data_IF_725699613172
#
_entry.id   IF_725699613172
#
_cell.length_a   1.000
_cell.length_b   1.000
_cell.length_c   1.000
_cell.angle_alpha   90.00
_cell.angle_beta   90.00
_cell.angle_gamma   90.00
#
_symmetry.space_group_name_H-M   'P 1'
#
loop_
_entity.id
_entity.type
_entity.pdbx_description
1 polymer ?
#
# COMPACT_ATOMS: atom_id res chain seq x y z
N UNK A 1 -2.32 4.84 -5.47
CA UNK A 1 -3.23 4.42 -6.90
C UNK A 1 -4.62 4.56 -7.41
N UNK A 2 -5.00 4.04 -8.49
CA UNK A 2 -6.16 4.88 -8.88
C UNK A 2 -7.28 5.03 -7.84
N UNK A 3 -8.25 5.72 -7.94
CA UNK A 3 -8.83 5.85 -6.79
C UNK A 3 -10.28 5.05 -7.09
N UNK A 4 -10.65 4.87 -8.09
CA UNK A 4 -11.56 3.94 -8.41
C UNK A 4 -11.40 2.52 -8.77
N UNK A 5 -10.64 1.76 -9.05
CA UNK A 5 -9.77 0.39 -8.80
C UNK A 5 -9.58 0.24 -7.24
N UNK A 6 -9.23 1.34 -6.19
CA UNK A 6 -9.44 0.87 -5.04
C UNK A 6 -10.79 0.47 -4.27
N UNK A 7 -11.54 2.09 -5.16
CA UNK A 7 -13.14 1.22 -4.60
C UNK A 7 -13.65 0.27 -4.51
N UNK A 8 -13.67 0.00 -5.93
CA UNK A 8 -13.48 -1.58 -6.49
C UNK A 8 -12.97 -2.48 -5.59
N UNK A 9 -12.14 -2.20 -5.51
CA UNK A 9 -11.43 -3.29 -4.64
C UNK A 9 -12.02 -3.38 -3.33
N UNK A 10 -12.46 -2.57 -2.75
CA UNK A 10 -12.64 -2.64 -1.38
C UNK A 10 -14.38 -2.74 -1.20
N UNK A 11 -15.07 -2.39 -2.16
CA UNK A 11 -16.26 -2.71 -2.83
C UNK A 11 -16.47 -4.59 -2.30
N UNK A 12 -15.66 -4.77 -3.84
CA UNK A 12 -15.74 -6.05 -3.61
C UNK A 12 -15.27 -7.35 -2.47
N UNK A 13 -13.82 -6.54 -1.88
CA UNK A 13 -13.66 -7.54 -0.31
C UNK A 13 -14.73 -7.43 0.69
N UNK A 14 -15.39 -6.12 0.88
CA UNK A 14 -15.88 -5.84 2.17
C UNK A 14 -17.47 -6.11 1.60
N UNK A 15 -17.92 -6.42 0.55
CA UNK A 15 -19.44 -6.74 -0.11
C UNK A 15 -20.16 -5.30 0.66
N UNK A 16 -19.89 -4.12 0.58
CA UNK A 16 -19.87 -3.01 0.60
C UNK A 16 -19.90 -1.88 -0.47
N UNK A 17 -21.03 -0.67 -0.51
CA UNK A 17 -21.11 0.28 -1.78
C UNK A 17 -20.43 1.46 -1.12
N UNK A 18 -19.62 2.48 -1.64
CA UNK A 18 -18.60 3.16 -0.98
C UNK A 18 -18.25 4.48 -2.42
N UNK A 19 -18.01 5.47 -1.46
CA UNK A 19 -17.47 6.77 -2.29
C UNK A 19 -16.57 7.43 -1.90
N UNK A 20 -15.38 6.89 -2.47
CA UNK A 20 -13.80 7.35 -2.00
C UNK A 20 -13.70 8.95 -2.07
N UNK A 21 -14.43 9.91 -2.65
CA UNK A 21 -13.88 10.69 -2.83
C UNK A 21 -14.84 11.68 -1.89
N UNK A 22 -16.31 10.81 -1.90
CA UNK A 22 -17.27 11.93 -0.82
C UNK A 22 -17.62 10.52 0.19
N UNK A 23 -17.20 10.58 1.09
CA UNK A 23 -17.81 9.13 1.93
C UNK A 23 -18.83 9.39 2.83
N UNK A 24 -19.63 8.92 3.14
CA UNK A 24 -20.82 8.81 4.08
C UNK A 24 -20.29 9.04 5.23
N UNK A 25 -19.46 8.14 5.56
CA UNK A 25 -18.68 7.62 6.43
C UNK A 25 -17.00 7.50 6.72
N UNK A 26 -16.51 8.45 6.85
CA UNK A 26 -15.26 9.04 7.02
C UNK A 26 -13.78 7.64 7.79
N UNK A 27 -14.78 7.48 8.62
CA UNK A 27 -14.36 6.49 9.67
C UNK A 27 -13.84 4.83 9.56
N UNK A 28 -15.21 4.80 9.10
CA UNK A 28 -15.41 3.51 8.38
C UNK A 28 -14.39 3.27 7.18
N UNK A 29 -14.22 3.93 6.11
CA UNK A 29 -13.63 4.07 4.94
C UNK A 29 -12.06 4.40 5.43
N UNK A 30 -11.92 4.88 6.16
CA UNK A 30 -10.54 5.04 6.86
C UNK A 30 -10.07 3.33 7.23
N UNK A 31 -10.96 2.65 8.08
CA UNK A 31 -10.40 1.70 8.70
C UNK A 31 -10.78 0.54 7.13
N UNK A 32 -11.39 0.42 6.31
CA UNK A 32 -10.79 -0.31 5.54
C UNK A 32 -10.02 -0.35 3.90
N UNK A 33 -9.55 0.92 3.84
CA UNK A 33 -8.37 0.86 3.45
C UNK A 33 -6.94 0.82 4.23
N UNK A 34 -7.24 1.10 5.91
CA UNK A 34 -5.90 0.26 6.60
C UNK A 34 -6.31 -0.88 6.61
N UNK A 35 -7.03 -1.52 6.83
CA UNK A 35 -6.72 -3.26 6.68
C UNK A 35 -6.84 -4.05 5.48
N UNK A 36 -7.19 -3.54 3.92
CA UNK A 36 -6.86 -3.72 2.72
C UNK A 36 -4.96 -3.68 2.74
N UNK A 37 -5.06 -2.36 2.50
CA UNK A 37 -3.50 -2.26 2.30
C UNK A 37 -2.62 -3.15 3.55
N UNK A 38 -2.84 -2.92 4.83
CA UNK A 38 -2.36 -3.88 5.45
C UNK A 38 -1.95 -5.52 5.30
N UNK A 39 -3.48 -5.76 4.54
CA UNK A 39 -3.38 -7.18 3.72
C UNK A 39 -2.40 -7.67 2.56
N UNK A 40 -2.36 -6.67 1.91
CA UNK A 40 -1.67 -6.55 0.94
C UNK A 40 -0.30 -6.09 0.53
N UNK A 41 0.19 -5.26 1.56
CA UNK A 41 1.28 -4.80 1.50
C UNK A 41 1.80 -5.03 3.10
N UNK A 42 3.34 -5.74 3.09
CA UNK A 42 4.02 -6.00 4.17
C UNK A 42 5.63 -5.49 3.78
N UNK A 43 5.66 -5.09 4.89
CA UNK A 43 7.25 -4.27 4.71
C UNK A 43 8.31 -5.15 5.84
N UNK A 44 9.59 -5.65 5.51
CA UNK A 44 10.18 -5.93 6.71
C UNK A 44 11.37 -5.10 6.30
N UNK A 45 12.00 -4.24 7.71
CA UNK A 45 13.44 -4.17 7.99
C UNK A 45 14.42 -5.12 8.90
N UNK A 46 15.21 -5.26 8.12
CA UNK A 46 16.35 -6.18 8.65
C UNK A 46 16.11 -7.67 8.95
N UNK A 47 14.69 -8.07 8.57
CA UNK A 47 13.73 -9.81 8.96
C UNK A 47 12.69 -9.37 9.72
N UNK A 48 12.67 -8.00 10.57
CA UNK A 48 11.40 -7.50 11.00
C UNK A 48 10.07 -7.10 10.65
N UNK A 49 9.29 -7.39 10.56
CA UNK A 49 7.79 -7.02 10.18
C UNK A 49 8.00 -5.62 10.56
N UNK A 50 7.44 -4.18 9.70
CA UNK A 50 7.29 -3.28 9.94
C UNK A 50 5.56 -3.22 10.32
N UNK A 51 5.42 -2.84 11.87
CA UNK A 51 3.87 -2.68 12.30
C UNK A 51 3.54 -1.03 11.61
N UNK A 52 2.97 -1.02 10.86
CA UNK A 52 2.50 0.12 9.71
C UNK A 52 1.06 0.94 10.35
N UNK A 53 1.29 2.19 11.05
CA UNK A 53 0.18 2.82 11.75
C UNK A 53 -0.36 3.67 10.67
N UNK A 54 -1.70 3.81 10.29
CA UNK A 54 -2.32 4.49 8.99
C UNK A 54 -2.48 5.83 9.76
N UNK A 55 -2.08 6.81 8.59
CA UNK A 55 -2.08 8.29 9.10
C UNK A 55 -3.29 8.76 8.35
N UNK A 56 -3.65 8.52 7.16
CA UNK A 56 -4.89 8.83 6.67
C UNK A 56 -4.62 8.70 4.71
N UNK A 57 -5.52 8.73 4.41
CA UNK A 57 -5.61 9.27 2.61
C UNK A 57 -6.02 10.56 2.05
N UNK A 58 -5.85 10.67 1.10
CA UNK A 58 -6.18 12.10 0.01
C UNK A 58 -6.47 11.53 -1.34
N UNK A 59 -7.32 12.15 -2.17
CA UNK A 59 -7.70 11.81 -3.52
C UNK A 59 -6.75 13.37 -4.29
N UNK A 60 -5.53 12.92 -5.19
CA UNK A 60 -5.33 13.85 -6.19
C UNK A 60 -5.20 13.86 -7.26
N UNK A 61 -5.73 14.33 -8.34
CA UNK A 61 -6.26 13.64 -9.62
C UNK A 61 -6.55 12.72 -9.28
N UNK A 62 -6.86 12.12 -10.58
CA UNK A 62 -7.19 9.87 -10.34
C UNK A 62 -6.49 9.19 -9.59
N UNK A 63 -5.54 9.97 -8.40
CA UNK A 63 -4.87 8.86 -7.33
C UNK A 63 -5.52 8.93 -5.99
N UNK A 64 -5.55 7.63 -5.01
CA UNK A 64 -5.62 7.59 -4.01
C UNK A 64 -4.01 7.86 -3.31
N UNK A 65 -3.77 8.32 -2.62
CA UNK A 65 -2.68 8.42 -1.54
C UNK A 65 -2.76 7.75 -0.28
N UNK A 66 -2.48 7.21 0.03
CA UNK A 66 -2.19 5.81 1.33
C UNK A 66 -1.38 6.23 2.42
N UNK A 67 -1.53 7.19 3.18
CA UNK A 67 -0.07 7.57 4.10
C UNK A 67 -0.29 6.64 5.12
N UNK A 68 0.81 5.81 5.79
CA UNK A 68 1.41 4.80 6.67
C UNK A 68 2.58 5.35 7.21
N UNK A 69 2.86 5.07 8.23
CA UNK A 69 4.26 5.44 9.09
C UNK A 69 4.41 4.27 10.14
N UNK A 70 5.92 3.98 10.53
CA UNK A 70 6.51 2.80 11.15
C UNK A 70 7.58 3.58 12.08
N UNK A 71 7.30 3.32 13.76
CA UNK A 71 8.70 3.99 14.08
C UNK A 71 8.97 3.21 14.80
N UNK A 72 10.37 3.65 15.60
CA UNK A 72 11.40 2.63 15.90
C UNK A 72 12.22 1.84 14.90
N UNK A 73 12.69 2.68 14.24
CA UNK A 73 13.85 2.44 13.24
C UNK A 73 14.30 3.53 12.99
N UNK A 74 16.01 3.42 13.53
CA UNK A 74 16.92 4.12 13.72
C UNK A 74 18.26 3.78 12.61
N UNK A 75 18.16 2.42 12.23
CA UNK A 75 19.06 2.00 10.87
C UNK A 75 18.30 0.28 10.29
N UNK A 76 18.68 0.56 8.90
CA UNK A 76 18.14 -0.44 7.94
C UNK A 76 19.23 -0.62 6.47
N UNK A 77 19.33 -2.08 6.93
CA UNK A 77 20.45 -2.24 5.72
C UNK A 77 19.92 -3.10 4.91
N UNK A 78 18.71 -3.35 5.16
CA UNK A 78 17.97 -4.30 4.06
C UNK A 78 16.16 -4.17 4.14
N UNK A 79 15.50 -4.11 3.53
CA UNK A 79 13.89 -3.94 3.00
C UNK A 79 13.62 -4.71 2.03
N UNK A 80 12.63 -5.85 2.99
CA UNK A 80 12.03 -6.53 2.27
C UNK A 80 10.49 -6.47 1.79
N UNK A 81 9.54 -6.04 0.42
CA UNK A 81 8.57 -5.14 0.53
C UNK A 81 7.70 -7.11 -0.24
N UNK A 82 6.65 -7.31 0.24
CA UNK A 82 5.63 -7.55 -0.68
C UNK A 82 4.33 -6.82 -1.04
N UNK A 83 4.15 -6.61 -1.90
CA UNK A 83 3.22 -5.43 -2.30
C UNK A 83 2.20 -6.19 -3.90
N UNK A 84 1.20 -6.88 -3.26
CA UNK A 84 0.22 -7.68 -4.30
C UNK A 84 -1.10 -6.78 -4.55
N UNK A 85 -1.03 -5.28 -4.13
CA UNK A 85 -2.50 -4.27 -4.17
C UNK A 85 -3.06 -4.32 -5.73
N UNK A 86 -4.17 -4.40 -5.29
CA UNK A 86 -5.35 -4.42 -6.56
C UNK A 86 -4.90 -5.64 -7.50
N UNK A 87 -4.19 -6.99 -7.36
CA UNK A 87 -3.94 -8.13 -7.87
C UNK A 87 -5.52 -8.64 -8.42
N UNK A 88 -5.89 -9.12 -7.07
CA UNK A 88 -7.20 -9.76 -7.49
C UNK A 88 -8.15 -9.19 -8.46
N UNK A 89 -8.21 -7.92 -8.78
CA UNK A 89 -9.14 -6.69 -9.50
C UNK A 89 -8.59 -7.22 -11.53
N UNK A 90 -7.16 -7.34 -11.47
CA UNK A 90 -6.21 -6.70 -12.14
C UNK A 90 -5.37 -7.91 -12.43
N UNK A 91 -5.30 -8.58 -13.09
CA UNK A 91 -4.54 -9.50 -13.78
C UNK A 91 -3.23 -9.02 -14.30
N UNK A 92 -3.21 -8.10 -14.97
CA UNK A 92 -2.07 -7.17 -15.26
C UNK A 92 -1.48 -6.39 -14.93
N UNK A 93 -1.62 -5.96 -13.06
CA UNK A 93 -1.63 -5.02 -12.52
C UNK A 93 0.10 -5.00 -12.02
N UNK A 94 0.67 -3.49 -12.03
CA UNK A 94 2.25 -3.71 -11.71
C UNK A 94 2.35 -2.45 -11.30
N UNK A 95 2.67 -3.03 -9.96
CA UNK A 95 3.53 -2.02 -8.79
C UNK A 95 5.10 -2.01 -8.85
N UNK A 96 5.12 0.02 -8.94
CA UNK A 96 6.31 0.12 -8.68
C UNK A 96 7.01 1.14 -7.21
N UNK A 97 7.55 0.22 -6.95
CA UNK A 97 8.40 0.33 -5.36
C UNK A 97 9.77 0.98 -5.47
N UNK A 98 9.74 2.29 -4.79
CA UNK A 98 10.57 3.51 -4.34
C UNK A 98 10.44 3.86 -2.82
N UNK A 99 12.03 3.17 -3.17
CA UNK A 99 12.62 3.05 -1.60
C UNK A 99 13.67 4.09 -1.56
N UNK A 100 13.91 4.98 -0.38
CA UNK A 100 14.74 6.18 0.05
C UNK A 100 15.29 5.52 1.20
N UNK A 101 16.31 5.92 1.51
CA UNK A 101 17.41 5.22 2.52
C UNK A 101 18.68 6.54 2.61
N UNK A 102 18.58 7.57 3.43
CA UNK A 102 19.94 8.19 3.39
C UNK A 102 20.11 9.04 2.62
N UNK A 103 18.93 9.61 1.69
CA UNK A 103 19.10 10.16 0.10
C UNK A 103 19.48 9.27 -1.23
N UNK A 104 19.63 8.00 -0.94
CA UNK A 104 20.06 7.20 -1.83
C UNK A 104 18.28 6.23 -1.99
N UNK A 105 17.86 6.55 -3.21
CA UNK A 105 16.80 5.46 -3.68
C UNK A 105 17.07 4.73 -4.71
N UNK A 106 16.29 3.38 -4.07
CA UNK A 106 16.18 2.28 -4.88
C UNK A 106 15.11 2.20 -6.04
N UNK A 107 14.83 1.18 -7.04
CA UNK A 107 14.09 1.31 -7.62
C UNK A 107 13.21 -0.21 -7.79
N UNK A 108 12.34 -0.44 -8.05
CA UNK A 108 12.12 -1.96 -8.90
C UNK A 108 10.48 -1.85 -8.94
N UNK A 109 10.25 -2.66 -9.67
CA UNK A 109 8.57 -3.19 -10.40
C UNK A 109 8.10 -4.85 -10.04
N UNK A 110 7.06 -4.75 -9.62
CA UNK A 110 6.77 -5.85 -9.31
C UNK A 110 5.38 -6.20 -10.39
N UNK A 111 5.45 -7.64 -11.07
CA UNK A 111 4.04 -7.80 -12.12
C UNK A 111 3.40 -8.71 -11.53
N UNK A 112 2.20 -9.00 -11.30
CA UNK A 112 1.53 -9.96 -10.98
C UNK A 112 1.56 -11.19 -12.01
N UNK A 113 1.86 -12.13 -11.13
CA UNK A 113 1.73 -12.75 -9.88
C UNK A 113 2.83 -12.59 -9.05
N UNK A 114 4.07 -11.71 -9.42
CA UNK A 114 5.04 -11.79 -8.36
C UNK A 114 4.94 -10.45 -7.67
N UNK A 115 5.27 -10.62 -6.57
CA UNK A 115 4.57 -9.65 -5.27
C UNK A 115 5.63 -9.08 -4.21
N UNK A 116 7.02 -9.93 -4.42
CA UNK A 116 8.01 -9.85 -3.90
C UNK A 116 9.15 -9.18 -4.01
N UNK A 117 9.72 -8.10 -3.21
CA UNK A 117 10.53 -7.32 -4.18
C UNK A 117 11.96 -7.35 -2.71
N UNK A 118 13.02 -7.50 -2.97
CA UNK A 118 14.43 -6.80 -2.09
C UNK A 118 15.36 -6.33 -2.25
N UNK A 119 15.26 -4.87 -1.14
CA UNK A 119 16.78 -4.01 -1.20
C UNK A 119 17.64 -3.95 -0.36
N UNK A 120 18.80 -3.70 -0.70
CA UNK A 120 19.78 -3.60 0.09
C UNK A 120 20.51 -2.61 0.11
N UNK A 121 21.07 -1.60 1.12
CA UNK A 121 21.59 -0.08 1.15
C UNK A 121 23.12 -0.39 1.53
#
# INVERSE_FOLDING_TARGET
MFYDDLEKALEKQYHVQLDIVKPKDKAQLNKLINDYVKKHLVIRADGKILALDYVGYEIQEDGAWCYFEAKGIDRVKKVNVHDDLLYEQHPEQINMLHITINNQRKSTKVDNPDADASFNF
#
